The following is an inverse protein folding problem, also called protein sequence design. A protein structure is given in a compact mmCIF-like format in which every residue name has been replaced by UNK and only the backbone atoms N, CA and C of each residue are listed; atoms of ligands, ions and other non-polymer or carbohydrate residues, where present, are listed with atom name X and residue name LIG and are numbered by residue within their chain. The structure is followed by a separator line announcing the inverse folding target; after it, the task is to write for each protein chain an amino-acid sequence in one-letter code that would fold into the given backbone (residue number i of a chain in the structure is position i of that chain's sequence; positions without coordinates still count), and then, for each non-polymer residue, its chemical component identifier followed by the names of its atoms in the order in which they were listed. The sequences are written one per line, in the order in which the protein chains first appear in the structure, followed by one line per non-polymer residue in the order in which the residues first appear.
data_IF_274262615422
#
_entry.id   IF_274262615422
#
_cell.length_a   1.000
_cell.length_b   1.000
_cell.length_c   1.000
_cell.angle_alpha   90.00
_cell.angle_beta   90.00
_cell.angle_gamma   90.00
#
_symmetry.space_group_name_H-M   'P 1'
#
loop_
_entity.id
_entity.type
_entity.pdbx_description
1 polymer ?
#
# COMPACT_ATOMS: atom_id res chain seq x y z
N UNK A 1 -5.42 1.50 -4.52
CA UNK A 1 -4.38 0.94 -4.52
C UNK A 1 -4.17 0.29 -5.72
N UNK A 2 -4.95 -1.06 -6.23
CA UNK A 2 -4.21 -1.42 -7.60
C UNK A 2 -3.77 -1.20 -8.44
N UNK A 3 -4.86 0.23 -8.65
CA UNK A 3 -4.62 1.18 -10.06
C UNK A 3 -2.54 2.03 -10.00
N UNK A 4 -2.49 2.47 -8.87
CA UNK A 4 -1.27 2.78 -8.47
C UNK A 4 0.11 1.77 -8.65
N UNK A 5 -0.36 0.83 -8.58
CA UNK A 5 0.45 -0.61 -8.42
C UNK A 5 0.74 -0.80 -9.97
N UNK A 6 -0.44 -0.91 -10.54
CA UNK A 6 -0.54 -1.21 -12.14
C UNK A 6 0.64 0.20 -12.82
N UNK A 7 0.39 1.29 -12.44
CA UNK A 7 0.84 2.60 -12.96
C UNK A 7 2.54 2.46 -13.07
N UNK A 8 2.44 2.04 -11.57
CA UNK A 8 3.96 1.76 -10.99
C UNK A 8 4.65 0.55 -12.24
N UNK A 9 4.11 -0.35 -12.47
CA UNK A 9 4.48 -1.51 -13.27
C UNK A 9 4.67 -0.83 -14.02
N UNK A 10 3.63 -0.43 -15.30
CA UNK A 10 3.83 0.36 -16.61
C UNK A 10 5.13 0.99 -16.45
N UNK A 11 4.70 2.46 -15.81
CA UNK A 11 5.97 3.14 -15.29
C UNK A 11 7.66 2.22 -16.04
N UNK A 12 7.89 1.61 -14.95
CA UNK A 12 8.83 0.90 -14.75
C UNK A 12 9.02 -0.18 -16.38
N UNK A 13 8.49 -0.79 -17.07
CA UNK A 13 8.04 -0.82 -18.27
C UNK A 13 8.71 -0.30 -19.40
N UNK A 14 8.08 1.15 -19.11
CA UNK A 14 8.52 2.32 -20.07
C UNK A 14 9.98 2.56 -19.98
N UNK A 15 10.81 2.45 -19.24
CA UNK A 15 12.04 2.82 -18.69
C UNK A 15 13.13 2.21 -19.05
N UNK A 16 12.76 1.11 -20.05
CA UNK A 16 13.89 0.20 -20.64
C UNK A 16 14.00 -1.40 -20.04
N UNK A 17 13.48 -2.18 -20.58
CA UNK A 17 13.53 -3.49 -20.29
C UNK A 17 13.95 -4.92 -20.38
N UNK A 18 15.35 -5.28 -19.95
CA UNK A 18 15.73 -6.71 -20.39
C UNK A 18 14.34 -7.77 -19.47
N UNK A 19 13.86 -8.66 -19.45
CA UNK A 19 12.93 -9.90 -19.08
C UNK A 19 12.91 -10.27 -17.53
N UNK A 20 14.38 -10.37 -17.27
CA UNK A 20 14.70 -10.32 -15.84
C UNK A 20 13.95 -9.46 -14.91
N UNK A 21 13.69 -8.06 -15.62
CA UNK A 21 13.79 -6.87 -14.87
C UNK A 21 12.16 -6.91 -14.15
N UNK A 22 11.08 -7.05 -15.03
CA UNK A 22 10.22 -7.46 -15.12
C UNK A 22 9.11 -8.14 -14.14
N UNK A 23 9.52 -9.74 -14.37
CA UNK A 23 9.66 -10.34 -13.28
C UNK A 23 9.61 -9.80 -11.88
N UNK A 24 10.75 -9.63 -11.51
CA UNK A 24 11.41 -9.30 -10.29
C UNK A 24 9.92 -7.71 -10.18
N UNK A 25 9.88 -7.28 -10.83
CA UNK A 25 8.70 -5.64 -10.27
C UNK A 25 7.53 -6.09 -10.30
N UNK A 26 7.03 -7.51 -10.93
CA UNK A 26 5.61 -7.55 -10.67
C UNK A 26 5.58 -8.83 -9.72
N UNK A 27 6.90 -9.51 -9.34
CA UNK A 27 6.67 -9.60 -7.62
C UNK A 27 6.53 -9.07 -6.92
N UNK A 28 7.01 -8.11 -6.46
CA UNK A 28 7.49 -6.58 -5.84
C UNK A 28 5.99 -6.01 -5.51
N UNK A 29 5.60 -5.75 -6.87
CA UNK A 29 4.06 -5.42 -6.55
C UNK A 29 2.74 -6.24 -5.92
N UNK A 30 3.32 -7.94 -6.35
CA UNK A 30 2.19 -8.98 -6.24
C UNK A 30 2.59 -8.88 -3.77
N UNK A 31 3.90 -9.00 -3.87
CA UNK A 31 4.44 -8.78 -2.39
C UNK A 31 3.58 -7.88 -1.76
N UNK A 32 3.51 -6.64 -2.21
CA UNK A 32 2.71 -5.29 -1.73
C UNK A 32 1.80 -5.28 -0.89
N UNK A 33 1.29 -5.71 -2.69
CA UNK A 33 -0.36 -6.28 -2.70
C UNK A 33 -0.86 -7.19 -1.51
N UNK A 34 -0.33 -8.66 -1.33
CA UNK A 34 -0.23 -9.56 -0.37
C UNK A 34 0.23 -8.65 1.02
N UNK A 35 0.86 -8.10 1.61
CA UNK A 35 1.21 -7.91 2.77
C UNK A 35 0.38 -6.83 3.30
N UNK A 36 -0.37 -5.61 2.08
CA UNK A 36 -1.42 -4.82 2.26
C UNK A 36 -2.45 -5.24 2.96
N UNK A 37 -3.04 -6.31 2.09
CA UNK A 37 -4.45 -7.10 2.66
C UNK A 37 -4.32 -7.61 4.37
N UNK A 38 -3.00 -8.24 4.38
CA UNK A 38 -2.97 -8.44 5.89
C UNK A 38 -3.15 -8.00 6.99
N UNK A 39 -1.99 -6.81 6.36
CA UNK A 39 -1.76 -5.96 7.56
C UNK A 39 -3.09 -4.83 8.32
N UNK A 40 -3.62 -4.61 7.07
CA UNK A 40 -4.69 -3.82 6.69
C UNK A 40 -5.42 -3.41 8.05
N UNK A 41 -6.13 -4.59 8.62
CA UNK A 41 -7.04 -4.50 9.48
C UNK A 41 -6.28 -4.38 10.95
N UNK A 42 -5.04 -4.84 10.95
CA UNK A 42 -3.90 -5.09 12.04
C UNK A 42 -3.48 -3.11 12.31
N UNK A 43 -2.75 -3.27 11.39
CA UNK A 43 -1.50 -2.57 11.66
C UNK A 43 -1.85 -0.44 11.20
N UNK A 44 -2.13 -0.87 9.62
CA UNK A 44 -2.20 0.24 8.69
C UNK A 44 -3.31 1.30 9.01
N UNK A 45 -4.42 0.97 10.01
CA UNK A 45 -5.66 1.94 10.60
C UNK A 45 -5.64 2.15 11.52
N UNK A 46 -5.48 3.59 11.98
CA UNK A 46 -5.82 4.27 13.14
C UNK A 46 -6.87 3.86 13.74
N UNK A 47 -6.92 4.04 15.52
CA UNK A 47 -8.04 4.12 15.90
C UNK A 47 -9.69 4.64 15.73
N UNK A 48 -9.38 5.89 14.86
CA UNK A 48 -10.58 6.30 14.25
C UNK A 48 -11.22 6.14 12.74
N UNK A 49 -10.39 5.13 12.46
CA UNK A 49 -10.76 4.17 11.42
C UNK A 49 -11.15 3.09 11.21
N UNK A 50 -10.91 2.85 12.54
CA UNK A 50 -11.73 1.18 12.87
C UNK A 50 -13.32 0.78 12.30
N UNK A 51 -14.25 1.99 12.84
CA UNK A 51 -15.38 1.84 12.76
C UNK A 51 -15.91 1.37 11.09
N UNK A 52 -15.38 2.59 10.22
CA UNK A 52 -15.45 2.46 8.80
C UNK A 52 -14.85 0.98 8.56
N UNK A 53 -13.89 0.65 8.33
CA UNK A 53 -13.16 -1.11 8.00
C UNK A 53 -14.29 -1.86 8.49
N UNK A 54 -15.00 -2.03 9.54
CA UNK A 54 -15.61 -2.77 10.34
C UNK A 54 -17.46 -2.43 9.31
N UNK A 55 -17.76 -1.44 9.14
CA UNK A 55 -18.61 -0.95 8.36
C UNK A 55 -18.58 -1.70 6.95
N UNK A 56 -17.18 -1.14 6.13
CA UNK A 56 -17.09 -1.79 4.80
C UNK A 56 -17.02 -3.43 4.73
N UNK A 57 -16.23 -4.17 5.44
CA UNK A 57 -16.19 -5.49 5.42
C UNK A 57 -17.58 -5.77 5.58
N UNK A 58 -18.58 -5.52 6.52
CA UNK A 58 -19.82 -5.77 6.63
C UNK A 58 -21.05 -5.57 4.98
N UNK A 59 -20.38 -4.44 4.62
CA UNK A 59 -21.28 -4.13 3.65
C UNK A 59 -20.87 -5.12 1.94
N UNK A 60 -19.27 -4.89 2.57
CA UNK A 60 -18.66 -5.80 0.98
C UNK A 60 -17.18 -6.81 1.95
N UNK A 61 -18.01 -8.19 2.23
CA UNK A 61 -17.44 -9.44 2.62
C UNK A 61 -16.35 -9.52 1.52
N UNK A 62 -16.50 -9.69 0.30
CA UNK A 62 -15.54 -10.21 -0.69
C UNK A 62 -15.06 -9.26 -1.22
N UNK A 63 -15.15 -7.87 -1.16
CA UNK A 63 -14.08 -6.67 -1.72
C UNK A 63 -12.35 -7.13 -1.12
N UNK A 64 -11.95 -6.80 -2.59
CA UNK A 64 -10.13 -7.14 -1.89
C UNK A 64 -9.98 -5.32 -1.64
N UNK A 65 -9.57 -5.50 -0.25
CA UNK A 65 -9.02 -4.68 0.42
C UNK A 65 -8.08 -3.24 -0.33
N UNK A 66 -7.21 -3.85 -1.10
CA UNK A 66 -6.44 -3.17 -2.30
C UNK A 66 -7.36 -2.27 -2.91
N UNK A 67 -8.36 -2.35 -3.25
CA UNK A 67 -9.57 -1.57 -3.93
C UNK A 67 -10.07 -0.44 -3.45
N UNK A 68 -10.24 -0.85 -1.86
CA UNK A 68 -11.32 0.34 -1.11
C UNK A 68 -10.30 1.41 -0.59
N UNK A 69 -8.89 1.05 -0.38
CA UNK A 69 -8.21 1.74 0.39
C UNK A 69 -7.03 2.14 -0.93
N UNK A 70 -6.60 3.70 -0.64
CA UNK A 70 -5.95 4.77 -1.93
C UNK A 70 -4.00 4.70 -1.68
N UNK A 71 -3.72 5.70 -2.38
CA UNK A 71 -2.14 6.03 -1.55
C UNK A 71 -2.11 6.18 -0.36
N UNK A 72 -2.69 6.58 0.59
CA UNK A 72 -2.28 7.64 2.02
C UNK A 72 -2.28 6.11 3.06
N UNK A 73 -2.91 4.72 2.78
CA UNK A 73 -3.00 3.72 3.49
C UNK A 73 -1.81 2.82 2.84
N UNK A 74 -1.48 2.65 1.89
CA UNK A 74 -0.39 2.55 0.88
C UNK A 74 1.02 2.66 1.67
N UNK A 75 1.17 4.05 1.90
CA UNK A 75 2.43 4.46 2.06
C UNK A 75 2.55 4.50 3.56
N UNK A 76 1.20 4.09 4.58
CA UNK A 76 1.75 3.39 5.56
C UNK A 76 2.34 2.22 5.70
N UNK A 77 1.64 1.24 4.91
CA UNK A 77 2.63 0.01 5.01
C UNK A 77 4.21 -0.28 4.74
N UNK A 78 4.38 0.97 4.23
CA UNK A 78 6.46 1.06 4.60
C UNK A 78 6.82 1.70 5.94
N UNK A 79 6.25 2.30 6.52
CA UNK A 79 6.70 2.46 8.26
C UNK A 79 6.81 1.01 8.43
N UNK A 80 5.62 -0.28 8.29
CA UNK A 80 5.72 -1.35 8.62
C UNK A 80 6.72 -2.31 7.95
N UNK A 81 7.08 -2.34 6.56
CA UNK A 81 8.10 -2.80 6.08
C UNK A 81 9.17 -2.79 6.74
N UNK A 82 9.63 -2.15 7.36
CA UNK A 82 10.53 -2.16 7.98
C UNK A 82 10.73 -3.47 9.26
N UNK A 83 9.67 -3.54 9.94
CA UNK A 83 9.62 -4.47 10.62
C UNK A 83 9.75 -5.68 10.21
N UNK A 84 8.84 -5.96 8.66
CA UNK A 84 8.38 -7.35 8.30
C UNK A 84 9.66 -7.46 7.36
N UNK A 85 10.42 -6.74 7.27
CA UNK A 85 11.82 -7.14 6.78
C UNK A 85 12.90 -7.94 7.79
N UNK A 86 12.50 -7.59 9.01
CA UNK A 86 13.19 -8.00 9.98
C UNK A 86 12.90 -9.29 10.61
N UNK A 87 11.60 -9.60 10.17
CA UNK A 87 11.01 -10.71 11.02
C UNK A 87 11.09 -12.01 9.28
N UNK A 88 11.35 -11.70 8.39
CA UNK A 88 11.63 -12.42 6.76
C UNK A 88 13.09 -12.74 6.65
N UNK A 89 13.58 -13.85 6.53
CA UNK A 89 14.60 -14.39 6.70
C UNK A 89 15.26 -14.43 5.17
N UNK A 90 15.87 -13.48 4.97
CA UNK A 90 16.44 -12.69 3.60
C UNK A 90 18.00 -12.84 3.52
N UNK A 91 18.75 -13.41 2.25
CA UNK A 91 20.07 -13.16 2.10
C UNK A 91 20.11 -11.59 2.31
N UNK A 92 21.56 -11.41 1.91
CA UNK A 92 22.15 -10.00 1.99
C UNK A 92 21.92 -9.30 0.36
N UNK A 93 22.33 -10.25 -0.31
CA UNK A 93 21.59 -9.71 -1.91
C UNK A 93 20.40 -9.67 -2.35
N UNK A 94 19.73 -10.85 -1.92
CA UNK A 94 18.11 -10.21 -2.03
C UNK A 94 17.24 -9.10 -1.44
N UNK A 95 18.13 -9.06 -0.12
CA UNK A 95 17.55 -7.96 1.21
C UNK A 95 17.85 -6.72 0.13
N UNK A 96 19.24 -6.28 -0.34
CA UNK A 96 19.69 -5.36 -1.40
C UNK A 96 18.49 -4.79 -2.06
N UNK A 97 18.33 -5.57 -3.04
CA UNK A 97 17.59 -5.93 -4.41
C UNK A 97 16.22 -5.59 -3.99
N UNK A 98 15.50 -6.23 -2.94
CA UNK A 98 14.19 -5.68 -2.19
C UNK A 98 14.32 -4.22 -2.07
N UNK A 99 15.21 -3.83 -0.90
CA UNK A 99 15.36 -2.50 -0.70
C UNK A 99 15.41 -1.88 -1.93
N UNK A 100 16.32 -1.78 -3.07
CA UNK A 100 15.88 -0.77 -4.38
C UNK A 100 15.22 -1.01 -4.75
N UNK A 101 13.95 -1.99 -5.00
CA UNK A 101 12.73 -1.85 -5.53
C UNK A 101 11.81 -0.85 -5.25
N UNK A 102 11.64 -1.14 -3.57
CA UNK A 102 10.91 -0.67 -2.46
C UNK A 102 11.16 0.86 -2.30
N UNK A 103 12.22 1.64 -2.47
CA UNK A 103 12.82 2.86 -2.69
C UNK A 103 12.44 3.50 -3.95
N UNK A 104 12.90 2.70 -4.88
CA UNK A 104 12.43 2.98 -6.35
C UNK A 104 10.89 3.44 -6.19
N UNK A 105 9.89 2.55 -5.42
CA UNK A 105 8.96 2.79 -5.88
C UNK A 105 8.10 4.10 -5.04
N UNK A 106 8.92 4.26 -3.83
CA UNK A 106 8.78 5.46 -2.84
C UNK A 106 9.07 6.85 -3.63
N UNK A 107 10.38 6.82 -4.40
CA UNK A 107 10.63 7.89 -5.52
C UNK A 107 9.23 8.22 -6.45
N UNK A 108 8.66 6.71 -7.06
CA UNK A 108 7.58 7.10 -7.85
C UNK A 108 6.40 7.68 -7.18
N UNK A 109 6.24 7.47 -6.01
CA UNK A 109 4.94 8.02 -5.09
C UNK A 109 5.59 9.43 -4.64
N UNK A 110 6.82 9.69 -4.57
CA UNK A 110 7.11 11.18 -3.88
C UNK A 110 7.11 12.05 -5.71
N UNK A 111 6.91 11.76 -6.69
CA UNK A 111 6.73 12.14 -7.88
C UNK A 111 5.66 13.05 -8.06
N UNK A 112 4.69 12.17 -7.83
CA UNK A 112 3.24 12.54 -7.49
C UNK A 112 2.73 12.95 -6.74
N UNK A 113 3.05 13.64 -5.54
CA UNK A 113 2.42 13.99 -4.60
C UNK A 113 1.24 14.44 -4.97
N UNK A 114 0.96 15.34 -5.18
CA UNK A 114 -0.44 16.36 -5.95
C UNK A 114 -1.51 15.68 -5.78
N UNK A 115 -1.44 14.38 -6.75
CA UNK A 115 -2.90 13.49 -7.40
C UNK A 115 -2.79 12.51 -6.66
N UNK A 116 -1.57 11.81 -5.98
CA UNK A 116 -1.75 10.71 -5.25
C UNK A 116 -2.24 10.82 -3.30
N UNK A 117 -1.52 12.27 -3.23
CA UNK A 117 -2.14 13.06 -1.73
C UNK A 117 -2.70 14.27 -1.15
N UNK A 118 -3.93 13.97 -1.59
CA UNK A 118 -4.93 15.23 -1.42
C UNK A 118 -5.77 15.55 -0.13
N UNK A 119 -5.51 16.28 0.56
CA UNK A 119 -6.66 16.69 1.75
C UNK A 119 -7.96 16.58 1.62
N UNK A 120 -8.27 16.92 -0.12
CA UNK A 120 -10.05 17.04 -0.35
C UNK A 120 -10.35 15.54 -0.74
N UNK A 121 -9.61 14.54 -0.23
CA UNK A 121 -10.31 12.88 -0.17
C UNK A 121 -10.77 12.75 1.21
N UNK A 122 -10.58 13.77 1.98
CA UNK A 122 -11.11 13.49 3.54
C UNK A 122 -12.44 14.75 3.42
N UNK A 123 -13.46 13.92 4.57
CA UNK A 123 -14.67 14.91 4.77
C UNK A 123 -14.66 15.10 6.47
N UNK A 124 -14.95 15.92 7.03
CA UNK A 124 -15.06 16.38 8.23
C UNK A 124 -16.41 14.75 8.83
N UNK A 125 -16.14 13.85 9.57
CA UNK A 125 -16.40 12.70 10.37
C UNK A 125 -17.96 13.46 10.71
N UNK A 126 -18.90 12.78 10.37
CA UNK A 126 -20.39 13.11 11.28
C UNK A 126 -20.41 12.74 12.56
N UNK A 127 -20.87 13.63 13.38
CA UNK A 127 -20.85 13.59 14.96
C UNK A 127 -21.53 12.13 15.48
N UNK A 128 -22.55 10.99 14.62
CA UNK A 128 -22.81 9.61 14.93
C UNK A 128 -21.76 8.60 14.61
N UNK A 129 -20.19 9.39 13.44
CA UNK A 129 -19.33 8.52 13.60
C UNK A 129 -18.56 8.50 14.30
N UNK A 130 -17.96 9.82 15.27
CA UNK A 130 -17.03 9.96 16.28
C UNK A 130 -17.77 9.46 17.23
N UNK A 131 -19.04 8.96 17.53
CA UNK A 131 -19.41 8.15 18.70
C UNK A 131 -19.26 6.53 18.65
N UNK A 132 -18.98 6.33 17.47
CA UNK A 132 -18.40 4.80 16.93
C UNK A 132 -16.97 4.62 17.31
N UNK A 133 -16.33 5.76 17.02
CA UNK A 133 -14.77 5.98 16.86
C UNK A 133 -14.61 5.94 18.34
N UNK A 134 -14.80 5.98 19.12
CA UNK A 134 -14.24 6.63 20.80
C UNK A 134 -13.84 5.23 21.45
#
# INVERSE_FOLDING_TARGET
MDSILEDYANYKKSQGNTDNKEYAVNEVVAGIKEHFDVMLGTHLLYKFERPQYAEILADHPDAPMPRVYGAPHLLRLFGWIGAILAYTPLDEKSLALLLNYLHNFLKYLAKNPATLFSASDYEVAPPEYHRKAV
#
